data_IF_146521566574
#
_entry.id   IF_146521566574
#
_cell.length_a   1.000
_cell.length_b   1.000
_cell.length_c   1.000
_cell.angle_alpha   90.00
_cell.angle_beta   90.00
_cell.angle_gamma   90.00
#
_symmetry.space_group_name_H-M   'P 1'
#
loop_
_entity.id
_entity.type
_entity.pdbx_description
1 polymer ?
#
# COMPACT_ATOMS: atom_id res chain seq x y z
N UNK A 1 -55.36 32.54 48.41
CA UNK A 1 -55.08 31.33 47.81
C UNK A 1 -54.76 31.65 46.35
N UNK A 2 -53.96 32.58 46.09
CA UNK A 2 -53.67 32.78 45.02
C UNK A 2 -51.88 32.40 44.54
N UNK A 3 -51.17 32.63 45.35
CA UNK A 3 -49.87 32.56 45.65
C UNK A 3 -49.79 30.31 44.61
N UNK A 4 -50.26 29.59 45.12
CA UNK A 4 -50.27 28.02 44.65
C UNK A 4 -49.72 27.96 43.02
N UNK A 5 -50.76 28.36 42.43
CA UNK A 5 -50.79 28.23 40.79
C UNK A 5 -49.51 28.92 40.06
N UNK A 6 -49.42 29.90 40.54
CA UNK A 6 -48.24 30.72 39.88
C UNK A 6 -46.81 30.36 40.05
N UNK A 7 -46.17 29.41 41.22
CA UNK A 7 -45.26 28.94 41.97
C UNK A 7 -45.72 27.46 40.37
N UNK A 8 -46.53 26.39 40.61
CA UNK A 8 -46.50 25.53 39.08
C UNK A 8 -46.38 26.13 38.38
N UNK A 9 -46.50 27.25 37.91
CA UNK A 9 -46.18 27.67 36.39
C UNK A 9 -44.67 27.84 36.72
N UNK A 10 -44.09 28.71 37.37
CA UNK A 10 -42.88 29.17 37.55
C UNK A 10 -41.81 27.76 37.33
N UNK A 11 -42.30 26.49 38.47
CA UNK A 11 -42.07 25.13 38.34
C UNK A 11 -41.88 24.56 36.90
N UNK A 12 -42.75 24.71 36.50
CA UNK A 12 -43.26 24.15 35.44
C UNK A 12 -42.12 24.58 33.99
N UNK A 13 -41.92 25.93 33.68
CA UNK A 13 -41.34 26.41 33.13
C UNK A 13 -40.11 26.03 33.14
N UNK A 14 -39.26 26.35 34.55
CA UNK A 14 -37.78 26.02 34.85
C UNK A 14 -37.70 24.59 34.78
N UNK A 15 -38.32 23.75 35.20
CA UNK A 15 -38.37 22.44 34.54
C UNK A 15 -38.24 22.26 32.88
N UNK A 16 -38.90 22.27 32.29
CA UNK A 16 -38.95 22.34 30.90
C UNK A 16 -37.16 23.16 30.24
N UNK A 17 -37.16 24.34 30.95
CA UNK A 17 -35.71 24.89 30.61
C UNK A 17 -34.87 23.89 30.86
N UNK A 18 -34.63 23.15 32.03
CA UNK A 18 -33.47 22.51 32.60
C UNK A 18 -33.46 21.08 30.99
N UNK A 19 -35.12 20.35 30.97
CA UNK A 19 -34.70 19.64 29.80
C UNK A 19 -34.14 20.31 28.63
N UNK A 20 -34.57 21.16 28.26
CA UNK A 20 -34.11 21.50 27.00
C UNK A 20 -32.61 22.11 27.20
N UNK A 21 -31.83 22.38 27.87
CA UNK A 21 -30.63 22.36 28.24
C UNK A 21 -29.90 21.02 27.75
N UNK A 22 -30.69 20.08 29.01
CA UNK A 22 -29.83 18.94 29.02
C UNK A 22 -29.38 18.11 27.68
N UNK A 23 -30.95 18.20 27.26
CA UNK A 23 -30.84 17.67 25.42
C UNK A 23 -30.26 18.18 24.55
N UNK A 24 -29.60 19.61 25.00
CA UNK A 24 -28.57 20.21 24.36
C UNK A 24 -26.80 20.17 24.14
N UNK A 25 -26.93 19.69 25.52
CA UNK A 25 -25.70 18.71 26.61
C UNK A 25 -25.78 17.77 25.78
N UNK A 26 -26.77 16.53 25.52
CA UNK A 26 -26.51 15.37 25.25
C UNK A 26 -26.35 15.48 23.55
N UNK A 27 -26.85 16.72 22.51
CA UNK A 27 -26.74 16.55 21.25
C UNK A 27 -24.95 17.09 21.56
N UNK A 28 -24.40 18.29 22.09
CA UNK A 28 -23.16 18.59 21.85
C UNK A 28 -22.13 17.45 22.24
N UNK A 29 -22.39 16.55 23.22
CA UNK A 29 -21.40 15.37 23.28
C UNK A 29 -21.60 14.70 22.31
N UNK A 30 -22.86 13.92 21.59
CA UNK A 30 -23.02 13.13 20.88
C UNK A 30 -22.22 13.68 19.35
N UNK A 31 -22.30 15.08 19.11
CA UNK A 31 -21.68 15.82 17.87
C UNK A 31 -19.76 15.39 18.52
N UNK A 32 -19.42 15.67 19.09
CA UNK A 32 -18.18 16.08 19.95
C UNK A 32 -17.89 14.49 19.31
N UNK A 33 -18.41 13.57 20.07
CA UNK A 33 -17.42 12.17 19.93
C UNK A 33 -17.70 11.87 18.50
N UNK A 34 -18.55 12.15 17.55
CA UNK A 34 -18.67 11.40 16.48
C UNK A 34 -17.69 11.69 15.71
N UNK A 35 -17.38 13.68 16.08
CA UNK A 35 -16.31 14.01 15.19
C UNK A 35 -14.78 13.67 15.49
N UNK A 36 -14.66 12.99 16.73
CA UNK A 36 -13.82 12.36 17.23
C UNK A 36 -12.83 11.29 16.29
N UNK A 37 -14.43 10.65 16.21
CA UNK A 37 -14.16 9.16 15.77
C UNK A 37 -14.09 9.13 14.44
N UNK A 38 -14.36 9.93 13.51
CA UNK A 38 -14.46 10.29 12.06
C UNK A 38 -12.66 10.46 11.81
N UNK A 39 -12.33 11.41 12.91
CA UNK A 39 -10.80 11.62 12.78
C UNK A 39 -10.07 10.43 12.88
N UNK A 40 -10.64 9.48 13.71
CA UNK A 40 -9.72 8.35 13.91
C UNK A 40 -9.88 7.69 12.82
N UNK A 41 -10.86 7.00 12.36
CA UNK A 41 -10.89 6.47 11.34
C UNK A 41 -9.88 6.63 10.12
N UNK A 42 -10.05 8.03 9.82
CA UNK A 42 -9.87 8.44 8.73
C UNK A 42 -7.49 8.66 8.60
N UNK A 43 -7.82 8.56 9.83
CA UNK A 43 -6.24 8.49 10.04
C UNK A 43 -5.46 6.86 9.77
N UNK A 44 -6.17 6.24 11.20
CA UNK A 44 -5.75 4.63 10.40
C UNK A 44 -6.32 4.62 8.82
N UNK A 45 -7.05 4.71 8.06
CA UNK A 45 -7.08 4.50 6.82
C UNK A 45 -5.69 5.15 6.33
N UNK A 46 -5.41 6.15 6.59
CA UNK A 46 -4.52 6.87 5.76
C UNK A 46 -2.93 6.21 6.08
N UNK A 47 -3.00 6.00 7.09
CA UNK A 47 -1.62 4.88 7.77
C UNK A 47 -1.61 3.84 7.06
N UNK A 48 -2.95 2.79 7.05
CA UNK A 48 -2.86 1.32 6.09
C UNK A 48 -2.60 1.55 5.02
N UNK A 49 -2.68 2.14 4.24
CA UNK A 49 -2.46 2.97 2.84
C UNK A 49 -1.35 3.08 2.35
N UNK A 50 -0.62 3.89 3.44
CA UNK A 50 1.01 4.15 3.41
C UNK A 50 1.83 2.76 3.49
N UNK A 51 1.38 2.31 4.62
CA UNK A 51 2.11 0.82 4.65
C UNK A 51 2.36 0.02 3.56
N UNK A 52 1.10 0.02 3.04
CA UNK A 52 0.96 -0.97 1.49
C UNK A 52 1.96 -0.49 0.30
N UNK A 53 2.80 0.40 0.31
CA UNK A 53 3.28 1.17 -0.54
C UNK A 53 5.15 0.05 -0.72
N UNK A 54 5.13 -0.34 0.99
CA UNK A 54 6.62 -1.10 0.75
C UNK A 54 6.76 -2.48 0.21
N UNK A 55 5.31 -3.27 -0.12
CA UNK A 55 5.26 -4.64 -0.32
C UNK A 55 5.43 -5.06 -2.01
N UNK A 56 5.51 -3.82 -2.93
CA UNK A 56 6.14 -3.15 -4.56
C UNK A 56 6.57 -4.26 -5.75
N UNK A 57 7.62 -4.75 -4.69
CA UNK A 57 8.78 -4.88 -5.46
C UNK A 57 8.74 -6.55 -6.21
N UNK A 58 7.58 -6.08 -6.82
CA UNK A 58 7.02 -7.62 -7.78
C UNK A 58 6.11 -6.94 -8.80
N UNK A 59 5.63 -5.31 -9.12
CA UNK A 59 4.85 -4.77 -9.69
C UNK A 59 5.44 -3.63 -10.23
N UNK A 60 6.89 -3.19 -9.83
CA UNK A 60 7.52 -2.20 -10.62
C UNK A 60 8.23 -3.02 -11.98
N UNK A 61 8.84 -4.31 -11.81
CA UNK A 61 9.00 -4.93 -12.57
C UNK A 61 8.30 -5.48 -13.51
N UNK A 62 7.19 -5.84 -12.68
CA UNK A 62 6.14 -6.31 -14.76
C UNK A 62 5.49 -4.46 -15.52
N UNK A 63 5.74 -3.60 -14.68
CA UNK A 63 5.58 -2.56 -15.22
C UNK A 63 6.68 -1.82 -16.62
N UNK A 64 7.75 -2.18 -15.79
CA UNK A 64 9.14 -1.86 -16.51
C UNK A 64 9.46 -2.79 -17.94
N UNK A 65 8.85 -4.26 -17.35
CA UNK A 65 8.27 -5.37 -18.94
C UNK A 65 7.61 -5.24 -19.92
N UNK A 66 6.22 -4.50 -19.15
CA UNK A 66 5.28 -4.13 -20.32
C UNK A 66 5.46 -4.26 -21.48
N UNK A 67 5.65 -4.84 -22.45
CA UNK A 67 5.12 -4.76 -24.11
C UNK A 67 6.63 -5.29 -24.17
N UNK A 68 7.61 -5.82 -23.53
CA UNK A 68 8.91 -6.70 -23.63
C UNK A 68 8.43 -8.11 -24.22
N UNK A 69 8.64 -8.88 -25.34
CA UNK A 69 8.32 -10.22 -25.51
C UNK A 69 9.32 -10.85 -24.80
N UNK A 70 9.00 -12.01 -24.06
CA UNK A 70 9.29 -12.82 -23.22
C UNK A 70 9.95 -14.09 -24.22
N UNK A 71 11.11 -13.79 -24.35
CA UNK A 71 12.17 -14.81 -25.06
C UNK A 71 12.51 -15.80 -24.17
N UNK A 72 12.54 -16.73 -24.31
CA UNK A 72 12.78 -18.35 -23.87
C UNK A 72 14.57 -18.24 -23.88
N UNK A 73 15.50 -18.03 -23.20
CA UNK A 73 17.19 -18.64 -23.81
C UNK A 73 17.41 -19.77 -23.84
N UNK A 74 18.28 -19.68 -24.91
CA UNK A 74 18.84 -21.53 -25.75
C UNK A 74 19.21 -22.40 -24.68
N UNK A 75 19.78 -21.81 -23.58
CA UNK A 75 20.35 -22.53 -22.20
C UNK A 75 19.91 -21.83 -20.94
N UNK A 76 19.86 -22.38 -19.91
CA UNK A 76 19.58 -21.73 -18.11
C UNK A 76 19.99 -22.84 -17.63
N UNK A 77 21.63 -22.95 -16.70
CA UNK A 77 21.93 -23.36 -15.84
C UNK A 77 22.23 -22.46 -14.26
N UNK A 78 22.66 -23.59 -13.49
CA UNK A 78 23.43 -22.71 -12.62
C UNK A 78 24.96 -23.69 -12.38
N UNK A 79 25.97 -22.54 -11.83
CA UNK A 79 27.21 -22.63 -11.85
C UNK A 79 27.47 -22.35 -10.23
N UNK A 80 27.86 -23.78 -9.80
CA UNK A 80 28.34 -23.26 -8.05
C UNK A 80 29.38 -23.02 -8.43
N UNK A 81 29.75 -21.67 -8.01
CA UNK A 81 31.49 -20.88 -7.94
C UNK A 81 31.71 -20.66 -6.20
N UNK A 82 32.74 -21.14 -6.00
CA UNK A 82 33.22 -21.12 -4.14
C UNK A 82 31.93 -20.73 -3.17
N UNK A 83 30.78 -21.71 -3.44
CA UNK A 83 29.58 -20.78 -2.56
C UNK A 83 28.89 -19.87 -3.26
N UNK A 84 29.14 -19.38 -4.10
CA UNK A 84 27.67 -18.73 -4.53
C UNK A 84 27.16 -19.35 -6.01
N UNK A 85 25.77 -19.55 -5.82
CA UNK A 85 25.07 -20.02 -6.80
C UNK A 85 24.61 -18.73 -7.81
N UNK A 86 25.56 -18.89 -9.06
CA UNK A 86 25.31 -18.13 -10.14
C UNK A 86 24.21 -18.71 -10.73
N UNK A 87 23.15 -18.16 -11.56
CA UNK A 87 21.99 -18.02 -12.55
C UNK A 87 23.00 -17.73 -14.01
N UNK A 88 22.84 -18.26 -14.94
CA UNK A 88 23.54 -18.26 -15.95
C UNK A 88 22.03 -18.43 -17.62
N UNK A 89 22.48 -17.45 -18.30
CA UNK A 89 21.49 -17.82 -19.33
C UNK A 89 21.92 -17.53 -20.71
N UNK A 90 21.73 -18.07 -21.40
CA UNK A 90 22.49 -18.11 -22.98
C UNK A 90 21.62 -18.01 -24.02
N UNK A 91 21.64 -16.99 -24.95
CA UNK A 91 20.77 -17.17 -26.14
C UNK A 91 22.25 -16.28 -27.34
N UNK A 92 21.20 -16.88 -28.55
CA UNK A 92 21.74 -16.66 -29.74
C UNK A 92 20.83 -15.52 -30.03
N UNK A 93 21.07 -13.67 -30.53
CA UNK A 93 20.39 -12.77 -30.42
C UNK A 93 19.25 -13.24 -31.68
N UNK A 94 18.32 -12.41 -32.20
CA UNK A 94 17.61 -12.51 -33.40
C UNK A 94 18.18 -12.37 -34.64
N UNK A 95 18.79 -10.68 -34.46
CA UNK A 95 19.49 -10.12 -35.43
C UNK A 95 20.63 -10.24 -35.82
N UNK A 96 21.46 -11.23 -34.59
CA UNK A 96 22.64 -11.63 -35.22
C UNK A 96 23.26 -13.20 -34.62
N UNK A 97 22.99 -13.63 -35.69
CA UNK A 97 22.89 -15.74 -35.15
C UNK A 97 24.61 -15.89 -35.07
N UNK A 98 24.97 -14.94 -35.66
CA UNK A 98 26.68 -15.47 -35.57
C UNK A 98 27.68 -14.54 -33.91
N UNK A 99 26.77 -14.68 -33.26
CA UNK A 99 27.13 -14.29 -31.69
C UNK A 99 26.03 -15.24 -30.39
N UNK A 100 26.82 -15.28 -29.76
CA UNK A 100 26.25 -16.10 -28.66
C UNK A 100 26.78 -15.17 -27.35
N UNK A 101 25.14 -15.01 -27.04
CA UNK A 101 25.53 -13.95 -25.58
C UNK A 101 25.28 -14.92 -24.08
N UNK A 102 26.11 -14.38 -22.93
CA UNK A 102 25.50 -15.08 -21.81
C UNK A 102 25.55 -13.98 -20.81
N UNK A 103 24.41 -14.51 -19.87
CA UNK A 103 24.11 -13.47 -18.92
C UNK A 103 24.19 -14.37 -17.39
N UNK A 104 25.02 -13.76 -16.51
CA UNK A 104 25.66 -14.75 -15.25
C UNK A 104 24.55 -13.54 -14.19
N UNK A 105 24.13 -13.76 -13.03
CA UNK A 105 23.50 -13.28 -12.25
C UNK A 105 24.27 -14.36 -10.83
N UNK A 106 24.67 -13.56 -10.29
CA UNK A 106 25.08 -13.82 -8.58
C UNK A 106 24.47 -13.08 -7.65
N UNK A 107 24.16 -13.43 -6.65
CA UNK A 107 23.40 -12.73 -5.26
C UNK A 107 23.39 -11.52 -5.19
N UNK A 108 24.41 -10.48 -6.00
CA UNK A 108 25.15 -9.17 -5.66
C UNK A 108 25.48 -8.57 -7.07
N UNK A 109 25.82 -8.98 -7.91
CA UNK A 109 26.30 -8.75 -9.39
C UNK A 109 26.00 -9.74 -10.36
N UNK A 110 25.24 -8.79 -11.89
CA UNK A 110 25.44 -9.74 -12.85
C UNK A 110 26.04 -9.05 -14.09
N UNK A 111 26.16 -9.39 -14.90
CA UNK A 111 26.88 -9.13 -16.22
C UNK A 111 26.56 -10.23 -17.55
N UNK A 112 26.64 -9.22 -18.33
CA UNK A 112 26.24 -9.32 -20.06
C UNK A 112 27.43 -9.89 -20.61
N UNK A 113 27.69 -11.07 -21.20
CA UNK A 113 29.09 -10.74 -22.44
C UNK A 113 28.32 -11.59 -23.52
N UNK A 114 29.00 -10.90 -24.59
CA UNK A 114 28.82 -11.75 -26.20
C UNK A 114 30.08 -11.97 -26.79
N UNK A 115 30.20 -13.70 -27.54
CA UNK A 115 31.47 -13.50 -27.85
C UNK A 115 31.11 -14.56 -29.60
N UNK A 116 31.61 -14.33 -30.65
CA UNK A 116 31.87 -15.17 -32.06
C UNK A 116 31.33 -16.49 -31.57
N UNK A 117 30.37 -16.74 -32.50
CA UNK A 117 30.52 -18.10 -32.67
C UNK A 117 31.75 -18.99 -33.50
N UNK A 118 32.26 -18.20 -34.26
CA UNK A 118 32.97 -18.81 -35.73
C UNK A 118 34.23 -18.55 -35.90
N UNK A 119 34.76 -18.34 -34.45
CA UNK A 119 36.66 -18.24 -33.94
C UNK A 119 36.77 -19.55 -34.28
#
# INVERSE_FOLDING_TARGET
MVYLPIIATVIGILAGMLKNLLVLLILLKQTLTVRAMMNFKLTTLLITLLVSVSAQAGLWEKMTTIGAQTVKPSSEYLIETAGWNIRVYEWIPADNPNVRCMFAAGSQKGGVACYSIND
#
